data_IF_784165671683
#
_entry.id   IF_784165671683
#
_cell.length_a   1.000
_cell.length_b   1.000
_cell.length_c   1.000
_cell.angle_alpha   90.00
_cell.angle_beta   90.00
_cell.angle_gamma   90.00
#
_symmetry.space_group_name_H-M   'P 1'
#
loop_
_entity.id
_entity.type
_entity.pdbx_description
1 polymer ?
#
# COMPACT_ATOMS: atom_id res chain seq x y z
N UNK A 1 -11.50 8.39 2.36
CA UNK A 1 -12.62 8.04 1.11
C UNK A 1 -12.86 9.37 0.30
N UNK A 2 -12.48 10.38 0.35
CA UNK A 2 -13.03 11.50 -0.22
C UNK A 2 -11.38 11.35 -1.30
N UNK A 3 -10.36 10.95 -0.36
CA UNK A 3 -9.39 11.18 -1.69
C UNK A 3 -9.15 10.33 -2.71
N UNK A 4 -10.06 8.47 -2.37
CA UNK A 4 -9.60 7.60 -3.53
C UNK A 4 -10.52 8.09 -4.57
N UNK A 5 -12.10 9.12 -3.86
CA UNK A 5 -12.82 9.18 -4.90
C UNK A 5 -12.16 10.37 -5.97
N UNK A 6 -11.73 11.58 -5.34
CA UNK A 6 -11.17 12.12 -6.15
C UNK A 6 -9.70 12.22 -6.84
N UNK A 7 -9.23 10.33 -6.75
CA UNK A 7 -8.13 10.39 -7.64
C UNK A 7 -8.68 9.21 -8.53
N UNK A 8 -10.29 9.21 -8.82
CA UNK A 8 -10.89 7.88 -9.56
C UNK A 8 -10.34 6.59 -9.53
N UNK A 9 -10.11 6.22 -8.37
CA UNK A 9 -9.11 4.94 -7.98
C UNK A 9 -7.81 4.97 -8.26
N UNK A 10 -7.33 5.86 -8.79
CA UNK A 10 -5.76 5.39 -9.30
C UNK A 10 -4.93 5.60 -8.25
N UNK A 11 -3.56 4.34 -8.24
CA UNK A 11 -3.06 4.15 -7.34
C UNK A 11 -2.28 5.28 -6.96
N UNK A 12 -1.31 5.47 -8.05
CA UNK A 12 -0.26 6.28 -7.91
C UNK A 12 -0.93 8.31 -7.45
N UNK A 13 -2.15 8.50 -8.15
CA UNK A 13 -2.52 9.66 -7.61
C UNK A 13 -3.27 10.03 -6.29
N UNK A 14 -3.70 8.22 -5.75
CA UNK A 14 -4.15 8.14 -4.45
C UNK A 14 -3.26 8.53 -3.64
N UNK A 15 -2.09 7.79 -2.86
CA UNK A 15 -0.72 8.48 -3.15
C UNK A 15 0.05 9.17 -2.68
N UNK A 16 -0.22 10.48 -3.86
CA UNK A 16 0.17 11.46 -3.66
C UNK A 16 -0.50 12.40 -3.02
N UNK A 17 -1.71 12.58 -3.05
CA UNK A 17 -3.04 13.65 -2.83
C UNK A 17 -3.18 13.00 -1.22
N UNK A 18 -2.82 11.89 -1.53
CA UNK A 18 -3.19 11.73 0.93
C UNK A 18 -1.87 11.98 1.28
N UNK A 19 -0.45 11.40 1.08
CA UNK A 19 0.09 11.88 1.30
C UNK A 19 0.73 13.49 1.56
N UNK A 20 0.08 14.63 0.42
CA UNK A 20 -0.01 15.94 0.28
C UNK A 20 -1.09 16.55 1.06
N UNK A 21 -1.85 15.80 2.01
CA UNK A 21 -3.23 16.27 2.23
C UNK A 21 -3.03 16.98 4.11
N UNK A 22 -1.69 17.07 4.04
CA UNK A 22 -1.87 17.52 5.72
C UNK A 22 -2.21 16.63 6.99
N UNK A 23 -1.04 16.63 8.22
CA UNK A 23 -1.76 16.16 9.28
C UNK A 23 -1.28 14.90 9.69
N UNK A 24 -2.77 13.70 9.11
CA UNK A 24 -2.84 12.88 9.04
C UNK A 24 -2.26 11.90 7.86
N UNK A 25 -1.56 12.22 6.68
CA UNK A 25 -1.42 12.01 5.13
C UNK A 25 -0.98 10.54 5.56
N UNK A 26 -0.20 10.18 6.09
CA UNK A 26 0.66 8.96 5.83
C UNK A 26 -0.36 7.57 6.06
N UNK A 27 -1.42 8.38 7.48
CA UNK A 27 -3.05 7.20 7.31
C UNK A 27 -3.64 7.18 6.94
N UNK A 28 -3.66 8.26 5.61
CA UNK A 28 -4.78 8.81 4.65
C UNK A 28 -3.98 7.94 3.48
N UNK A 29 -2.54 8.50 3.01
CA UNK A 29 -2.09 7.45 1.98
C UNK A 29 -2.36 6.02 2.31
N UNK A 30 -2.36 5.43 3.34
CA UNK A 30 -2.24 3.93 3.92
C UNK A 30 -3.52 3.47 3.05
N UNK A 31 -4.55 4.16 3.35
CA UNK A 31 -5.91 3.52 3.70
C UNK A 31 -6.40 3.72 1.89
N UNK A 32 -5.75 5.45 1.14
CA UNK A 32 -6.20 5.05 -0.21
C UNK A 32 -5.32 4.10 -0.77
N UNK A 33 -4.27 4.04 -0.39
CA UNK A 33 -3.23 3.31 -1.34
C UNK A 33 -3.38 1.19 -0.95
N UNK A 34 -4.59 0.79 0.32
CA UNK A 34 -5.02 -0.30 0.22
C UNK A 34 -6.16 -0.58 -0.82
N UNK A 35 -6.97 0.66 -0.61
CA UNK A 35 -8.14 0.72 -1.44
C UNK A 35 -7.79 0.52 -2.64
N UNK A 36 -7.21 1.12 -3.15
CA UNK A 36 -6.37 1.43 -4.90
C UNK A 36 -5.57 0.36 -5.26
N UNK A 37 -4.61 -0.30 -4.36
CA UNK A 37 -4.16 -1.42 -4.67
C UNK A 37 -5.09 -2.62 -4.87
N UNK A 38 -5.96 -3.15 -3.61
CA UNK A 38 -7.00 -4.07 -3.91
C UNK A 38 -7.81 -3.99 -5.29
N UNK A 39 -8.01 -2.51 -5.64
CA UNK A 39 -8.62 -2.12 -6.82
C UNK A 39 -7.89 -2.88 -8.22
N UNK A 40 -6.82 -2.15 -8.50
CA UNK A 40 -6.00 -2.33 -9.40
C UNK A 40 -5.02 -3.32 -9.58
N UNK A 41 -4.83 -4.65 -8.28
CA UNK A 41 -3.62 -5.06 -8.31
C UNK A 41 -2.07 -4.59 -7.84
N UNK A 42 -1.50 -5.42 -7.97
CA UNK A 42 0.18 -5.09 -8.27
C UNK A 42 0.57 -4.37 -9.64
N UNK A 43 -0.33 -4.67 -10.57
CA UNK A 43 0.14 -4.13 -11.86
C UNK A 43 -0.28 -2.70 -11.94
N UNK A 44 -1.04 -2.45 -10.64
CA UNK A 44 -1.36 -0.98 -10.98
C UNK A 44 -0.06 0.59 -9.98
N UNK A 45 0.35 -0.37 -9.37
CA UNK A 45 1.22 0.33 -7.87
C UNK A 45 2.82 0.27 -9.16
N UNK A 46 3.37 1.42 -8.64
CA UNK A 46 4.47 1.85 -9.23
C UNK A 46 5.70 0.59 -9.33
N UNK A 47 6.40 0.43 -9.87
CA UNK A 47 7.16 -0.44 -9.41
C UNK A 47 8.28 -0.87 -8.26
N UNK A 48 9.14 0.76 -8.94
CA UNK A 48 10.03 1.13 -7.63
C UNK A 48 9.09 1.19 -6.78
N UNK A 49 7.99 1.91 -6.26
CA UNK A 49 7.42 1.71 -4.81
C UNK A 49 7.08 0.56 -4.49
N UNK A 50 6.69 -0.49 -5.36
CA UNK A 50 6.38 -1.76 -4.63
C UNK A 50 7.76 -2.29 -4.17
N UNK A 51 8.70 -2.63 -4.47
CA UNK A 51 10.18 -2.54 -4.34
C UNK A 51 10.63 -1.84 -3.01
N UNK A 52 10.42 -0.70 -3.39
CA UNK A 52 10.87 0.07 -1.96
C UNK A 52 10.67 -0.43 -0.51
N UNK A 53 9.02 -0.68 -0.85
CA UNK A 53 7.97 -1.15 0.51
C UNK A 53 8.34 -3.16 0.91
N UNK A 54 8.60 -3.74 -0.48
CA UNK A 54 8.78 -5.26 -0.26
C UNK A 54 9.63 -5.93 1.25
N UNK A 55 10.84 -5.52 1.82
CA UNK A 55 11.40 -5.94 2.25
C UNK A 55 10.89 -5.31 3.74
N UNK A 56 10.13 -4.79 5.29
CA UNK A 56 9.78 -4.05 6.18
C UNK A 56 11.46 -4.11 7.01
N UNK A 57 11.80 -2.62 7.70
CA UNK A 57 12.92 -3.03 8.27
C UNK A 57 13.08 -3.79 9.28
N UNK A 58 11.47 -3.85 9.89
CA UNK A 58 11.82 -4.65 11.81
C UNK A 58 11.60 -3.53 12.54
N UNK A 59 11.94 -2.28 12.20
CA UNK A 59 12.03 -1.51 13.54
C UNK A 59 10.61 -1.39 14.65
N UNK A 60 9.71 -1.14 14.20
CA UNK A 60 8.56 -1.45 14.63
C UNK A 60 7.64 -2.81 15.42
N UNK A 61 8.27 -3.93 14.87
CA UNK A 61 8.31 -5.61 14.90
C UNK A 61 9.37 -6.25 14.17
N UNK A 62 9.86 -6.46 15.30
CA UNK A 62 11.44 -6.82 15.20
C UNK A 62 11.26 -8.80 14.09
N UNK A 63 9.90 -9.21 14.91
CA UNK A 63 9.92 -10.59 13.55
C UNK A 63 9.66 -9.97 12.42
N UNK A 64 9.33 -9.19 11.60
CA UNK A 64 8.99 -8.80 10.27
C UNK A 64 10.00 -8.10 9.72
N UNK A 65 11.64 -8.28 9.96
CA UNK A 65 12.60 -7.97 9.29
C UNK A 65 13.05 -9.04 8.20
N UNK A 66 13.14 -8.63 7.20
CA UNK A 66 13.28 -9.77 6.48
C UNK A 66 12.57 -10.43 5.71
N UNK A 67 11.10 -10.36 6.17
CA UNK A 67 9.92 -10.37 5.75
C UNK A 67 9.87 -10.44 4.28
N UNK A 68 9.29 -11.23 3.07
CA UNK A 68 8.74 -10.32 1.92
C UNK A 68 7.37 -10.03 2.16
N UNK A 69 6.81 -9.13 1.95
CA UNK A 69 5.63 -8.56 1.86
C UNK A 69 4.62 -8.96 0.90
N UNK A 70 5.13 -9.47 -0.41
CA UNK A 70 4.45 -10.23 -1.16
C UNK A 70 4.10 -11.60 -1.14
N UNK A 71 5.29 -12.56 -0.59
CA UNK A 71 4.85 -13.89 -0.29
C UNK A 71 4.10 -14.07 0.95
N UNK A 72 4.33 -12.85 2.10
CA UNK A 72 3.06 -12.78 2.97
C UNK A 72 1.93 -12.47 2.58
N UNK A 73 1.35 -11.34 1.34
CA UNK A 73 0.06 -11.25 0.55
C UNK A 73 -0.49 -12.71 0.10
N UNK A 74 0.46 -13.42 -0.66
CA UNK A 74 0.33 -14.54 -1.14
C UNK A 74 -0.51 -15.61 -0.61
N UNK A 75 0.19 -16.16 0.64
CA UNK A 75 0.00 -17.13 1.79
C UNK A 75 -1.45 -16.52 2.26
N UNK A 76 -1.50 -15.26 2.33
CA UNK A 76 -2.50 -14.86 3.11
C UNK A 76 -4.19 -14.80 2.15
N UNK A 77 -4.13 -14.69 0.91
CA UNK A 77 -4.66 -14.69 0.00
C UNK A 77 -4.79 -16.06 -0.22
N UNK A 78 -4.17 -17.28 -0.23
CA UNK A 78 -4.08 -19.18 -0.40
C UNK A 78 -4.91 -19.14 0.92
N UNK A 79 -5.19 -18.41 2.34
CA UNK A 79 -5.56 -19.09 3.17
C UNK A 79 -7.28 -18.68 2.96
N UNK A 80 -8.04 -17.91 2.33
CA UNK A 80 -9.04 -17.45 2.45
C UNK A 80 -10.08 -17.91 1.02
N UNK A 81 -8.63 -18.26 -0.14
CA UNK A 81 -9.59 -18.94 -1.39
C UNK A 81 -9.41 -20.24 -1.41
#
# INVERSE_FOLDING_TARGET
ICVFKLTGGDFRKGIIYGSNFGRDSDTIAAIVGAISGAKCGLSGIPPAWAEKCRYPSGTCLAFTKGLDIFDLGQKLSDLIG
#
